data_IF_824086937610
#
_entry.id   IF_824086937610
#
_cell.length_a   1.000
_cell.length_b   1.000
_cell.length_c   1.000
_cell.angle_alpha   90.00
_cell.angle_beta   90.00
_cell.angle_gamma   90.00
#
_symmetry.space_group_name_H-M   'P 1'
#
loop_
_entity.id
_entity.type
_entity.pdbx_description
1 polymer ?
#
# COMPACT_ATOMS: atom_id res chain seq x y z
N UNK A 1 -28.25 17.84 -24.93
CA UNK A 1 -26.99 18.35 -24.94
C UNK A 1 -26.68 16.82 -25.82
N UNK A 2 -26.55 16.15 -26.56
CA UNK A 2 -26.02 14.98 -26.55
C UNK A 2 -24.52 14.63 -26.70
N UNK A 3 -24.05 14.22 -25.68
CA UNK A 3 -22.29 14.34 -25.38
C UNK A 3 -22.37 12.76 -26.32
N UNK A 4 -22.51 13.06 -27.31
CA UNK A 4 -21.41 11.94 -28.11
C UNK A 4 -20.48 11.53 -27.36
N UNK A 5 -20.17 9.60 -27.04
CA UNK A 5 -19.28 9.20 -26.71
C UNK A 5 -17.65 9.18 -27.62
N UNK A 6 -17.11 9.74 -27.51
CA UNK A 6 -15.41 9.93 -28.05
C UNK A 6 -15.53 8.50 -28.38
N UNK A 7 -14.92 8.63 -29.84
CA UNK A 7 -14.80 6.95 -30.39
C UNK A 7 -13.46 6.46 -29.34
N UNK A 8 -13.98 5.30 -28.78
CA UNK A 8 -12.78 4.10 -27.69
C UNK A 8 -11.57 4.56 -28.10
N UNK A 9 -11.36 4.74 -29.66
CA UNK A 9 -9.83 5.01 -30.44
C UNK A 9 -8.95 6.33 -30.07
N UNK A 10 -9.74 7.00 -30.22
CA UNK A 10 -9.16 8.62 -29.47
C UNK A 10 -9.00 9.03 -27.96
N UNK A 11 -9.38 8.57 -27.59
CA UNK A 11 -9.49 8.19 -25.62
C UNK A 11 -8.35 7.72 -25.90
N UNK A 12 -7.43 7.00 -26.13
CA UNK A 12 -6.26 5.61 -25.39
C UNK A 12 -5.39 6.35 -26.18
N UNK A 13 -3.99 6.79 -25.36
CA UNK A 13 -3.13 6.84 -25.51
C UNK A 13 -1.88 5.72 -25.62
N UNK A 14 -1.95 5.38 -27.41
CA UNK A 14 -1.49 4.87 -27.77
C UNK A 14 0.12 4.09 -27.32
N UNK A 15 0.38 5.41 -27.00
CA UNK A 15 2.34 5.11 -26.87
C UNK A 15 2.04 4.84 -25.01
N UNK A 16 1.53 4.65 -24.15
CA UNK A 16 1.62 4.16 -22.92
C UNK A 16 1.11 2.61 -23.07
N UNK A 17 -0.03 2.75 -24.09
CA UNK A 17 -0.10 0.95 -24.49
C UNK A 17 1.09 0.35 -24.82
N UNK A 18 1.70 0.90 -25.62
CA UNK A 18 2.83 0.05 -26.32
C UNK A 18 4.13 0.04 -25.12
N UNK A 19 4.18 1.05 -24.16
CA UNK A 19 5.46 1.06 -23.21
C UNK A 19 4.43 -0.02 -22.50
N UNK A 20 3.86 0.18 -21.98
CA UNK A 20 2.95 -1.36 -21.17
C UNK A 20 3.30 -2.42 -21.70
N UNK A 21 3.10 -2.86 -23.19
CA UNK A 21 2.79 -4.11 -23.79
C UNK A 21 4.54 -4.40 -23.62
N UNK A 22 5.13 -3.31 -23.86
CA UNK A 22 6.60 -3.73 -24.01
C UNK A 22 7.29 -4.21 -22.84
N UNK A 23 7.13 -3.42 -21.61
CA UNK A 23 7.22 -4.13 -20.25
C UNK A 23 6.90 -5.55 -19.94
N UNK A 24 5.84 -5.36 -20.31
CA UNK A 24 5.01 -7.24 -20.15
C UNK A 24 5.89 -8.40 -20.79
N UNK A 25 6.92 -8.01 -22.06
CA UNK A 25 6.68 -8.84 -22.61
C UNK A 25 8.69 -9.09 -22.15
N UNK A 26 8.98 -7.60 -22.27
CA UNK A 26 10.75 -8.05 -21.24
C UNK A 26 10.41 -8.66 -19.82
N UNK A 27 9.60 -8.52 -19.18
CA UNK A 27 9.56 -9.08 -17.88
C UNK A 27 9.18 -10.60 -18.05
N UNK A 28 8.56 -11.12 -18.97
CA UNK A 28 8.30 -12.44 -19.41
C UNK A 28 9.61 -13.81 -20.35
N UNK A 29 10.55 -12.29 -21.22
CA UNK A 29 11.75 -12.83 -21.43
C UNK A 29 12.58 -12.79 -20.44
N UNK A 30 12.40 -11.98 -19.13
CA UNK A 30 13.36 -11.79 -17.72
C UNK A 30 13.44 -13.61 -17.26
N UNK A 31 11.77 -13.70 -17.11
CA UNK A 31 11.63 -14.93 -16.50
C UNK A 31 11.90 -15.95 -17.11
N UNK A 32 11.72 -16.22 -18.48
CA UNK A 32 12.06 -17.29 -19.34
C UNK A 32 13.60 -17.25 -19.31
N UNK A 33 14.55 -16.60 -19.49
CA UNK A 33 15.85 -16.67 -19.52
C UNK A 33 16.29 -17.31 -18.22
N UNK A 34 15.91 -17.38 -17.26
CA UNK A 34 15.98 -17.71 -15.67
C UNK A 34 15.82 -18.73 -15.41
N UNK A 35 14.81 -19.52 -16.30
CA UNK A 35 14.06 -20.80 -15.89
C UNK A 35 14.44 -21.98 -17.27
N UNK A 36 14.54 -21.44 -17.94
CA UNK A 36 14.91 -22.16 -19.07
C UNK A 36 15.98 -23.11 -19.05
N UNK A 37 15.90 -24.49 -19.56
CA UNK A 37 17.18 -24.91 -19.88
C UNK A 37 17.43 -25.46 -21.21
N UNK A 38 17.97 -25.67 -21.40
CA UNK A 38 18.57 -26.18 -22.98
C UNK A 38 18.06 -27.78 -23.09
N UNK A 39 17.77 -28.23 -23.93
CA UNK A 39 16.89 -29.73 -24.72
C UNK A 39 15.47 -29.90 -23.86
N UNK A 40 14.89 -28.37 -22.92
CA UNK A 40 13.30 -28.59 -22.93
C UNK A 40 12.58 -28.80 -23.57
N UNK A 41 11.24 -29.15 -23.74
CA UNK A 41 10.34 -28.70 -24.56
C UNK A 41 9.19 -27.28 -24.23
N UNK A 42 9.50 -26.62 -24.45
CA UNK A 42 9.38 -25.21 -24.55
C UNK A 42 7.13 -25.47 -24.81
N UNK A 43 6.85 -25.72 -25.74
CA UNK A 43 5.37 -26.10 -26.07
C UNK A 43 4.61 -26.82 -25.08
N UNK A 44 5.21 -27.94 -24.48
CA UNK A 44 5.00 -29.21 -23.43
C UNK A 44 4.88 -28.12 -21.88
N UNK A 45 5.94 -27.45 -21.80
CA UNK A 45 6.30 -26.83 -20.65
C UNK A 45 5.48 -25.39 -20.16
N UNK A 46 4.96 -24.79 -21.36
CA UNK A 46 3.81 -23.51 -21.46
C UNK A 46 2.79 -24.48 -20.79
N UNK A 47 2.11 -25.42 -21.40
CA UNK A 47 0.67 -26.04 -21.71
C UNK A 47 0.82 -26.87 -20.00
N UNK A 48 1.64 -26.97 -19.29
CA UNK A 48 1.72 -27.90 -18.66
C UNK A 48 1.92 -27.13 -17.07
N UNK A 49 1.94 -25.98 -17.25
CA UNK A 49 2.11 -24.83 -15.90
C UNK A 49 2.82 -25.19 -14.70
N UNK A 50 4.37 -25.84 -15.43
CA UNK A 50 5.02 -26.37 -13.76
C UNK A 50 5.88 -25.02 -14.18
N UNK A 51 6.13 -24.84 -14.65
CA UNK A 51 7.41 -22.93 -14.70
C UNK A 51 6.66 -21.79 -14.56
N UNK A 52 7.23 -20.89 -13.88
CA UNK A 52 6.84 -19.65 -13.31
C UNK A 52 6.56 -18.81 -14.93
N UNK A 53 7.12 -19.22 -15.82
CA UNK A 53 7.22 -18.12 -17.47
C UNK A 53 6.13 -18.67 -17.75
N UNK A 54 5.90 -19.76 -17.82
CA UNK A 54 4.41 -20.58 -18.29
C UNK A 54 3.08 -20.11 -17.58
N UNK A 55 3.30 -20.05 -15.81
CA UNK A 55 2.22 -18.99 -15.04
C UNK A 55 2.00 -17.63 -15.83
N UNK A 56 3.26 -16.97 -15.98
CA UNK A 56 3.36 -15.68 -15.93
C UNK A 56 2.59 -15.28 -17.77
N UNK A 57 2.76 -16.09 -18.25
CA UNK A 57 2.25 -15.67 -20.20
C UNK A 57 0.99 -16.12 -19.43
N UNK A 58 0.21 -17.42 -18.94
CA UNK A 58 -0.87 -17.36 -19.19
C UNK A 58 -2.03 -15.95 -18.40
N UNK A 59 -1.35 -15.57 -17.39
CA UNK A 59 -1.77 -14.69 -16.08
C UNK A 59 -1.82 -13.59 -17.07
N UNK A 60 -0.68 -13.13 -18.20
CA UNK A 60 -0.86 -11.80 -18.89
C UNK A 60 -1.82 -12.21 -19.57
N UNK A 61 -2.23 -13.10 -20.67
CA UNK A 61 -3.44 -13.02 -21.47
C UNK A 61 -4.87 -12.67 -20.60
N UNK A 62 -4.97 -13.50 -18.92
CA UNK A 62 -6.17 -13.04 -18.65
C UNK A 62 -5.90 -11.36 -18.15
N UNK A 63 -5.53 -11.34 -17.62
CA UNK A 63 -5.12 -9.47 -17.65
C UNK A 63 -5.55 -8.55 -19.26
N UNK A 64 -4.92 -9.63 -19.97
CA UNK A 64 -5.18 -8.36 -21.36
C UNK A 64 -7.25 -8.26 -21.53
N UNK A 65 -7.75 -10.04 -21.49
CA UNK A 65 -8.77 -10.15 -21.47
C UNK A 65 -9.74 -8.70 -20.20
N UNK A 66 -9.74 -8.95 -19.32
CA UNK A 66 -9.53 -8.18 -17.87
C UNK A 66 -9.78 -6.68 -18.46
N UNK A 67 -8.52 -6.24 -19.08
CA UNK A 67 -8.16 -5.26 -19.26
C UNK A 67 -9.24 -4.61 -20.34
N UNK A 68 -9.43 -5.36 -21.24
CA UNK A 68 -10.53 -4.76 -22.46
C UNK A 68 -11.95 -4.92 -22.30
N UNK A 69 -12.17 -5.84 -20.86
CA UNK A 69 -13.49 -6.09 -19.94
C UNK A 69 -13.59 -4.54 -19.39
N UNK A 70 -12.98 -4.07 -19.20
CA UNK A 70 -12.70 -2.74 -18.51
C UNK A 70 -12.86 -1.54 -19.31
N UNK A 71 -12.20 -1.76 -20.16
CA UNK A 71 -12.59 -0.21 -21.15
C UNK A 71 -13.55 -0.17 -21.84
N UNK A 72 -14.29 -1.27 -22.08
CA UNK A 72 -15.91 -1.43 -22.57
C UNK A 72 -16.78 -1.27 -21.65
N UNK A 73 -16.26 -1.45 -20.14
CA UNK A 73 -17.61 -0.90 -19.21
C UNK A 73 -17.25 0.66 -18.88
N UNK A 74 -18.68 0.94 -18.77
CA UNK A 74 -19.09 2.32 -18.53
C UNK A 74 -18.16 2.98 -16.81
N UNK A 75 -17.84 3.73 -16.75
CA UNK A 75 -17.25 4.62 -15.67
C UNK A 75 -18.49 4.50 -14.46
N UNK A 76 -19.94 4.73 -15.26
CA UNK A 76 -21.06 4.63 -13.92
C UNK A 76 -20.66 3.62 -12.80
N UNK A 77 -20.54 2.52 -13.76
CA UNK A 77 -20.67 0.61 -13.08
C UNK A 77 -19.74 1.07 -12.00
N UNK A 78 -18.38 1.26 -12.00
CA UNK A 78 -17.20 1.30 -11.17
C UNK A 78 -18.01 2.29 -10.28
N UNK A 79 -18.49 3.27 -10.52
CA UNK A 79 -19.02 4.10 -9.34
C UNK A 79 -20.48 3.57 -8.31
N UNK A 80 -20.92 3.07 -9.34
CA UNK A 80 -22.26 2.61 -8.40
C UNK A 80 -21.46 1.79 -7.72
N UNK A 81 -20.47 0.67 -8.13
CA UNK A 81 -20.13 -0.95 -7.25
C UNK A 81 -19.48 -0.65 -6.33
N UNK A 82 -18.48 0.81 -6.13
CA UNK A 82 -17.36 1.19 -5.64
C UNK A 82 -17.52 1.18 -3.45
N UNK A 83 -18.75 0.91 -3.45
CA UNK A 83 -18.54 0.69 -1.81
C UNK A 83 -19.18 -0.94 -1.96
N UNK A 84 -19.62 -1.84 -2.79
CA UNK A 84 -20.17 -2.84 -2.83
C UNK A 84 -18.87 -3.92 -2.83
N UNK A 85 -17.89 -3.32 -3.78
CA UNK A 85 -16.32 -3.92 -3.99
C UNK A 85 -15.67 -3.60 -3.18
N UNK A 86 -15.74 -2.81 -2.36
CA UNK A 86 -14.95 -2.78 -0.91
C UNK A 86 -15.24 -3.40 0.12
N UNK A 87 -16.25 -3.29 0.32
CA UNK A 87 -16.78 -4.52 1.16
C UNK A 87 -16.74 -5.71 1.24
N UNK A 88 -16.57 -6.23 -0.17
CA UNK A 88 -16.41 -7.49 -0.95
C UNK A 88 -14.67 -7.68 -0.33
N UNK A 89 -14.08 -7.14 -0.57
CA UNK A 89 -12.60 -6.96 -0.51
C UNK A 89 -12.22 -6.90 1.07
N UNK A 90 -12.80 -6.32 1.56
CA UNK A 90 -12.52 -6.04 3.25
C UNK A 90 -13.06 -7.80 3.79
N UNK A 91 -14.65 -7.83 3.39
CA UNK A 91 -14.65 -9.29 3.82
C UNK A 91 -13.79 -10.56 3.33
N UNK A 92 -13.17 -10.75 2.13
CA UNK A 92 -12.26 -11.49 1.59
C UNK A 92 -10.96 -11.93 2.31
N UNK A 93 -10.54 -10.14 2.99
CA UNK A 93 -9.22 -10.02 3.97
C UNK A 93 -9.52 -10.77 5.06
N UNK A 94 -10.34 -10.61 5.41
CA UNK A 94 -11.56 -11.26 7.02
C UNK A 94 -11.23 -12.88 7.06
N UNK A 95 -11.93 -13.18 5.46
CA UNK A 95 -11.97 -14.77 5.77
C UNK A 95 -10.64 -15.05 5.32
N UNK A 96 -9.75 -14.40 4.81
CA UNK A 96 -8.71 -15.00 5.17
C UNK A 96 -7.89 -15.62 6.45
N UNK A 97 -8.25 -15.23 7.73
CA UNK A 97 -7.96 -15.63 9.10
C UNK A 97 -8.39 -16.99 9.52
N UNK A 98 -9.71 -17.33 8.48
CA UNK A 98 -10.17 -18.30 8.58
C UNK A 98 -9.68 -19.43 8.01
N UNK A 99 -9.89 -19.42 6.78
CA UNK A 99 -9.86 -20.25 5.43
C UNK A 99 -7.97 -19.46 4.81
N UNK A 100 -7.23 -18.80 4.94
CA UNK A 100 -6.07 -18.77 4.71
C UNK A 100 -5.20 -19.43 4.55
N UNK A 101 -4.25 -20.13 3.28
CA UNK A 101 -3.41 -20.89 3.51
C UNK A 101 -2.05 -20.61 3.95
N UNK A 102 -1.29 -21.21 5.57
CA UNK A 102 -0.51 -20.39 5.82
C UNK A 102 0.89 -20.41 4.69
N UNK A 103 1.59 -19.83 4.19
CA UNK A 103 2.34 -19.29 3.36
C UNK A 103 3.52 -18.25 3.94
N UNK A 104 4.90 -19.08 4.02
CA UNK A 104 5.94 -18.34 5.23
C UNK A 104 5.46 -17.87 6.12
N UNK A 105 4.45 -18.46 7.01
CA UNK A 105 3.71 -17.52 8.38
C UNK A 105 3.09 -16.85 7.79
N UNK A 106 2.25 -16.29 7.08
CA UNK A 106 1.04 -15.31 7.22
C UNK A 106 0.11 -16.28 6.18
N UNK A 107 -0.92 -16.14 6.86
CA UNK A 107 -2.43 -16.23 6.52
C UNK A 107 -3.32 -15.75 5.65
N UNK A 108 -2.41 -15.30 4.28
CA UNK A 108 -2.83 -13.91 3.87
C UNK A 108 -3.36 -14.45 2.04
N UNK A 109 -3.67 -15.63 2.11
CA UNK A 109 -3.83 -16.58 0.62
C UNK A 109 -4.74 -17.01 0.49
N UNK A 110 -5.86 -17.44 -0.29
CA UNK A 110 -6.93 -18.28 -0.44
C UNK A 110 -6.21 -19.24 -1.75
N UNK A 111 -6.24 -20.49 -1.49
CA UNK A 111 -6.35 -21.14 -2.75
C UNK A 111 -7.28 -21.36 -3.20
N UNK A 112 -7.24 -21.32 -4.78
CA UNK A 112 -7.93 -21.56 -5.94
C UNK A 112 -7.66 -22.60 -6.50
N UNK A 113 -6.87 -23.38 -6.03
CA UNK A 113 -6.53 -24.89 -7.11
C UNK A 113 -5.42 -24.57 -7.85
N UNK A 114 -5.19 -24.29 -9.23
CA UNK A 114 -4.52 -23.77 -9.40
C UNK A 114 -3.46 -22.64 -9.36
N UNK A 115 -4.37 -21.50 -8.65
CA UNK A 115 -3.34 -20.49 -8.21
C UNK A 115 -3.91 -19.91 -6.85
N UNK A 116 -3.23 -19.17 -6.42
CA UNK A 116 -3.52 -18.55 -5.16
C UNK A 116 -3.37 -17.22 -5.50
N UNK A 117 -4.75 -16.72 -4.50
CA UNK A 117 -5.49 -15.17 -4.68
C UNK A 117 -4.83 -14.60 -3.43
N UNK A 118 -4.41 -13.53 -3.43
CA UNK A 118 -3.87 -12.45 -2.38
C UNK A 118 -5.13 -11.63 -1.83
N UNK A 119 -6.11 -11.07 -1.03
CA UNK A 119 -7.05 -10.59 -1.00
C UNK A 119 -7.06 -9.17 -0.99
N UNK A 120 -5.93 -9.23 -0.29
CA UNK A 120 -5.32 -7.83 0.28
C UNK A 120 -4.23 -6.73 -0.82
N UNK A 121 -4.01 -7.82 -1.91
CA UNK A 121 -4.03 -7.11 -3.38
C UNK A 121 -5.15 -6.39 -4.07
N UNK A 122 -6.04 -7.28 -4.48
CA UNK A 122 -7.32 -7.20 -4.82
C UNK A 122 -8.41 -5.89 -4.14
N UNK A 123 -8.03 -5.81 -2.90
CA UNK A 123 -8.59 -4.51 -2.16
C UNK A 123 -7.81 -3.41 -2.27
N UNK A 124 -6.62 -3.82 -2.80
CA UNK A 124 -6.27 -2.20 -2.69
C UNK A 124 -7.21 -1.47 -4.25
N UNK A 125 -7.65 -1.93 -5.45
CA UNK A 125 -8.17 -1.68 -5.93
C UNK A 125 -9.38 -1.15 -6.05
N UNK A 126 -10.16 -2.03 -4.84
CA UNK A 126 -11.47 -1.67 -4.41
C UNK A 126 -11.47 -0.43 -3.31
N UNK A 127 -10.22 -0.35 -2.52
CA UNK A 127 -10.14 0.71 -2.08
C UNK A 127 -9.71 1.99 -2.22
N UNK A 128 -9.22 1.98 -3.94
CA UNK A 128 -9.25 3.28 -4.76
C UNK A 128 -10.67 3.55 -5.15
N UNK A 129 -10.88 2.81 -5.73
CA UNK A 129 -12.94 2.93 -5.98
C UNK A 129 -13.36 3.70 -5.20
N UNK A 130 -13.26 3.20 -3.91
CA UNK A 130 -14.12 3.55 -2.49
C UNK A 130 -13.10 5.59 -2.48
N UNK A 131 -12.41 5.15 -2.21
CA UNK A 131 -11.78 6.52 -1.64
C UNK A 131 -11.97 7.73 -3.32
N UNK A 132 -11.96 7.10 -4.31
CA UNK A 132 -12.40 8.39 -5.52
C UNK A 132 -14.15 8.91 -5.29
N UNK A 133 -14.64 7.35 -5.23
CA UNK A 133 -16.21 7.71 -5.31
C UNK A 133 -16.74 8.87 -3.98
N UNK A 134 -15.79 8.32 -3.08
CA UNK A 134 -16.07 9.13 -1.47
C UNK A 134 -15.65 10.60 -1.24
N UNK A 135 -14.55 11.09 -2.09
CA UNK A 135 -13.59 12.49 -2.47
C UNK A 135 -14.63 12.88 -3.96
N UNK A 136 -15.35 12.29 -4.75
CA UNK A 136 -15.87 12.87 -5.60
C UNK A 136 -17.53 12.97 -5.26
N UNK A 137 -17.73 13.27 -3.82
CA UNK A 137 -19.59 13.16 -3.66
C UNK A 137 -19.16 14.55 -3.43
N UNK A 138 -20.66 15.82 -4.10
CA UNK A 138 -21.06 16.91 -4.62
C UNK A 138 -20.71 17.80 -3.13
N UNK A 139 -21.25 17.07 -2.11
CA UNK A 139 -21.84 17.98 -0.74
C UNK A 139 -20.33 17.71 0.27
N UNK A 140 -19.24 16.63 -0.70
CA UNK A 140 -18.22 16.16 1.06
C UNK A 140 -17.14 17.86 0.86
N UNK A 141 -17.43 18.65 2.37
CA UNK A 141 -16.43 19.48 2.77
C UNK A 141 -15.28 18.63 3.61
N UNK A 142 -14.05 18.77 2.21
CA UNK A 142 -12.91 17.96 2.87
C UNK A 142 -12.11 18.40 3.91
N UNK A 143 -12.71 19.50 4.20
CA UNK A 143 -11.55 20.49 5.35
C UNK A 143 -12.42 19.62 6.86
N UNK A 144 -13.59 19.38 6.59
CA UNK A 144 -13.66 18.66 7.98
C UNK A 144 -13.17 17.61 8.04
N UNK A 145 -12.88 17.78 9.63
CA UNK A 145 -11.74 16.86 10.45
C UNK A 145 -12.80 15.60 10.13
N UNK A 146 -14.38 15.32 10.37
CA UNK A 146 -15.03 14.30 10.02
C UNK A 146 -14.47 13.87 8.70
N UNK A 147 -13.99 14.71 7.34
CA UNK A 147 -14.41 14.09 6.00
C UNK A 147 -13.39 13.26 6.01
N UNK A 148 -12.12 13.95 6.56
CA UNK A 148 -10.73 13.13 6.32
C UNK A 148 -10.27 11.88 6.86
N UNK A 149 -11.09 12.01 8.17
CA UNK A 149 -11.34 10.70 9.49
C UNK A 149 -11.87 9.70 8.91
N UNK A 150 -12.95 9.81 7.59
CA UNK A 150 -13.60 8.68 7.26
C UNK A 150 -12.50 8.19 6.11
N UNK A 151 -12.23 9.18 5.03
CA UNK A 151 -11.37 8.82 3.56
C UNK A 151 -9.86 8.15 4.56
N UNK A 152 -9.39 8.70 5.65
CA UNK A 152 -8.04 7.66 6.33
C UNK A 152 -8.76 6.46 6.83
N UNK A 153 -9.57 6.37 7.05
CA UNK A 153 -10.42 4.77 7.61
C UNK A 153 -10.60 3.69 6.10
N UNK A 154 -11.19 4.46 5.18
CA UNK A 154 -11.20 3.84 4.47
C UNK A 154 -10.36 3.56 3.62
N UNK A 155 -8.92 4.07 3.14
CA UNK A 155 -7.54 3.97 2.98
C UNK A 155 -7.00 2.83 4.20
N UNK A 156 -6.58 3.05 5.19
CA UNK A 156 -6.38 2.27 6.00
C UNK A 156 -6.92 1.39 6.60
N UNK A 157 -7.54 1.14 6.51
CA UNK A 157 -8.72 -0.30 7.30
C UNK A 157 -7.72 -1.49 6.69
N UNK A 158 -7.46 -2.01 5.42
CA UNK A 158 -6.86 -3.09 4.79
C UNK A 158 -5.49 -3.07 4.86
N UNK A 159 -4.63 -1.74 5.05
CA UNK A 159 -3.56 -2.04 5.43
C UNK A 159 -3.35 -2.67 7.31
N UNK A 160 -4.12 -2.09 7.77
CA UNK A 160 -4.42 -2.80 9.32
C UNK A 160 -4.52 -4.08 9.60
N UNK A 161 -5.61 -4.53 8.40
CA UNK A 161 -6.18 -5.91 8.24
C UNK A 161 -4.78 -6.76 7.92
N UNK A 162 -3.77 -6.06 7.01
CA UNK A 162 -2.70 -6.77 6.82
C UNK A 162 -1.84 -6.59 7.63
N UNK A 163 -1.31 -5.69 8.33
CA UNK A 163 -0.44 -5.95 9.34
C UNK A 163 -0.72 -7.33 10.31
N UNK A 164 -1.93 -7.28 10.86
CA UNK A 164 -2.96 -8.23 11.44
C UNK A 164 -2.38 -9.46 10.78
N UNK A 165 -2.17 -9.85 9.53
CA UNK A 165 -1.78 -10.96 8.78
C UNK A 165 -0.50 -10.93 9.00
N UNK A 166 0.32 -10.30 9.81
CA UNK A 166 1.99 -10.27 9.33
C UNK A 166 2.65 -10.04 8.05
N UNK A 167 1.53 -9.41 7.52
CA UNK A 167 1.95 -8.71 5.97
C UNK A 167 2.30 -7.38 5.89
N UNK A 168 3.18 -6.69 6.22
CA UNK A 168 3.96 -5.14 6.60
C UNK A 168 4.01 -5.03 5.62
N UNK A 169 4.53 -5.68 4.41
CA UNK A 169 5.03 -5.20 2.88
C UNK A 169 3.80 -4.71 1.94
N UNK A 170 2.83 -5.81 2.29
CA UNK A 170 1.52 -5.02 1.39
C UNK A 170 0.75 -4.04 2.36
N UNK A 171 0.87 -3.78 3.15
CA UNK A 171 0.02 -2.64 4.42
C UNK A 171 1.35 -0.97 3.81
N UNK A 172 2.32 -1.28 3.59
CA UNK A 172 3.01 0.34 3.02
C UNK A 172 2.33 0.44 1.32
N UNK A 173 2.00 -0.33 0.66
CA UNK A 173 1.57 -0.26 -0.59
C UNK A 173 0.29 0.74 -0.40
N UNK A 174 -0.57 0.17 1.03
CA UNK A 174 -1.55 1.70 1.63
C UNK A 174 -1.28 3.05 1.70
N UNK A 175 -0.28 3.05 1.98
CA UNK A 175 0.18 4.48 2.14
C UNK A 175 0.72 5.50 1.35
N UNK A 176 0.77 5.05 0.03
CA UNK A 176 0.25 5.74 -1.40
C UNK A 176 -1.32 6.33 -1.39
N UNK A 177 -1.97 5.82 -0.79
CA UNK A 177 -3.60 6.88 -0.79
C UNK A 177 -3.09 7.69 0.13
N UNK A 178 -2.42 8.22 1.27
CA UNK A 178 -2.03 9.30 1.74
C UNK A 178 -1.77 10.66 0.68
N UNK A 179 -0.71 10.43 -0.16
CA UNK A 179 -0.61 11.26 -1.07
C UNK A 179 -1.50 11.35 -1.99
N UNK A 180 -2.18 10.40 -2.12
CA UNK A 180 -3.84 11.00 -3.50
C UNK A 180 -4.91 11.91 -2.18
N UNK A 181 -4.90 11.26 -0.51
CA UNK A 181 -5.72 12.52 -0.03
C UNK A 181 -5.12 13.85 0.43
N UNK A 182 -3.72 14.23 0.29
CA UNK A 182 -2.91 14.92 0.35
C UNK A 182 -3.13 16.24 -0.94
N UNK A 183 -3.30 15.57 -2.25
CA UNK A 183 -3.47 15.81 -3.48
C UNK A 183 -5.08 16.58 -2.96
N UNK A 184 -6.03 16.18 -2.64
CA UNK A 184 -7.25 16.16 -2.11
C UNK A 184 -7.56 17.65 -1.22
N UNK A 185 -6.20 17.59 -0.71
CA UNK A 185 -6.73 18.72 0.61
C UNK A 185 -6.51 18.37 2.09
N UNK A 186 -5.42 16.93 2.10
CA UNK A 186 -5.51 16.38 3.48
C UNK A 186 -4.39 17.73 4.37
N UNK A 187 -3.83 17.85 5.21
CA UNK A 187 -3.11 18.73 5.70
C UNK A 187 -1.67 17.85 6.03
N UNK A 188 -0.57 19.07 5.47
CA UNK A 188 0.55 18.32 5.15
C UNK A 188 1.15 17.76 6.31
N UNK A 189 0.56 18.43 7.73
CA UNK A 189 1.11 17.73 9.02
C UNK A 189 0.86 16.56 9.24
N UNK A 190 -0.40 15.75 8.57
CA UNK A 190 -0.22 14.37 8.73
C UNK A 190 0.82 13.34 7.69
N UNK A 191 0.97 13.92 6.83
CA UNK A 191 1.63 13.38 5.91
C UNK A 191 3.27 13.79 6.60
N UNK A 192 3.46 14.53 7.38
CA UNK A 192 5.14 15.01 7.85
C UNK A 192 4.94 13.83 9.28
N UNK A 193 3.91 13.81 9.74
CA UNK A 193 3.98 13.16 10.98
C UNK A 193 4.16 11.68 10.71
N UNK A 194 3.16 10.85 9.30
CA UNK A 194 3.51 9.40 8.97
C UNK A 194 4.90 9.51 8.23
N UNK A 195 5.74 10.46 7.48
CA UNK A 195 7.17 10.02 7.44
C UNK A 195 8.23 10.74 8.52
N UNK A 196 7.82 11.13 8.98
CA UNK A 196 8.64 11.08 10.56
C UNK A 196 8.71 10.09 11.56
N UNK A 197 7.25 9.58 11.61
CA UNK A 197 7.04 8.08 12.58
C UNK A 197 8.33 6.62 11.41
N UNK A 198 7.84 6.72 10.22
CA UNK A 198 8.42 5.79 9.19
C UNK A 198 10.05 6.35 9.23
N UNK A 199 10.56 7.73 8.92
CA UNK A 199 12.28 7.98 9.23
C UNK A 199 12.47 7.49 10.94
N UNK A 200 11.97 7.78 11.76
CA UNK A 200 12.34 7.14 13.36
C UNK A 200 12.59 5.58 13.70
N UNK A 201 11.45 4.73 12.77
CA UNK A 201 11.49 3.38 12.62
C UNK A 201 12.90 3.28 11.91
N UNK A 202 13.00 3.26 11.03
CA UNK A 202 14.19 3.23 9.53
C UNK A 202 15.67 3.57 10.99
N UNK A 203 15.41 4.73 11.57
CA UNK A 203 16.28 5.05 12.46
C UNK A 203 16.51 3.94 13.52
N UNK A 204 15.72 3.77 14.34
CA UNK A 204 15.62 2.81 15.61
C UNK A 204 16.47 1.23 15.07
N UNK A 205 16.32 1.01 13.81
CA UNK A 205 17.14 -0.03 13.25
C UNK A 205 18.10 -0.24 13.14
N UNK A 206 18.62 0.96 12.51
CA UNK A 206 20.07 1.33 12.32
C UNK A 206 20.42 1.83 13.20
N UNK A 207 20.43 2.77 13.71
CA UNK A 207 21.32 2.98 14.65
C UNK A 207 20.92 2.40 16.24
N UNK A 208 21.72 2.28 17.03
CA UNK A 208 21.98 1.77 18.49
C UNK A 208 21.29 2.76 19.39
N UNK A 209 20.38 2.21 19.96
CA UNK A 209 19.17 2.40 21.34
C UNK A 209 19.20 3.70 21.94
N UNK A 210 20.68 3.49 22.81
CA UNK A 210 21.37 4.55 23.38
C UNK A 210 21.75 5.51 22.39
N UNK A 211 22.52 5.43 21.38
CA UNK A 211 22.85 6.68 20.73
C UNK A 211 21.61 7.50 20.09
N UNK A 212 20.80 6.81 19.93
CA UNK A 212 19.29 7.59 18.99
C UNK A 212 18.43 8.12 20.43
N UNK A 213 18.55 7.33 21.24
CA UNK A 213 18.09 8.35 22.18
C UNK A 213 18.79 9.78 22.75
N UNK A 214 19.91 9.57 22.89
CA UNK A 214 20.80 10.77 22.90
C UNK A 214 20.53 11.87 21.56
N UNK A 215 20.92 11.50 20.86
CA UNK A 215 20.11 12.39 19.24
C UNK A 215 18.41 12.66 19.74
N UNK A 216 17.77 12.12 20.04
CA UNK A 216 16.75 12.54 19.97
C UNK A 216 16.29 13.21 21.06
N UNK A 217 17.43 13.51 22.06
CA UNK A 217 16.99 14.64 23.58
C UNK A 217 17.71 15.46 23.20
N UNK A 218 18.93 15.42 22.55
CA UNK A 218 19.41 16.47 22.38
C UNK A 218 19.06 17.25 21.14
N UNK A 219 18.32 17.01 19.83
CA UNK A 219 17.35 17.42 18.94
C UNK A 219 15.86 18.08 19.71
N UNK A 220 15.61 17.64 20.96
CA UNK A 220 14.66 17.96 21.92
C UNK A 220 15.12 19.61 22.34
N UNK A 221 15.97 19.09 23.33
CA UNK A 221 16.88 20.21 23.87
C UNK A 221 17.03 21.57 23.28
N UNK A 222 17.54 21.35 22.12
CA UNK A 222 17.66 22.43 21.04
C UNK A 222 16.47 23.34 20.33
N UNK A 223 15.67 22.18 20.09
CA UNK A 223 14.23 23.12 19.51
C UNK A 223 13.95 24.33 20.75
N UNK A 224 13.83 23.57 22.11
CA UNK A 224 13.45 23.87 23.36
C UNK A 224 14.55 25.41 23.09
N UNK A 225 15.66 25.32 23.14
CA UNK A 225 16.09 26.64 23.45
C UNK A 225 16.08 27.47 21.94
N UNK A 226 15.98 27.16 21.16
CA UNK A 226 15.70 27.82 19.68
C UNK A 226 14.13 28.59 20.32
N UNK A 227 13.23 28.16 20.81
CA UNK A 227 11.99 28.62 20.61
C UNK A 227 11.71 29.59 22.01
N UNK A 228 12.53 29.07 23.09
CA UNK A 228 12.47 30.07 24.38
C UNK A 228 13.01 31.59 24.17
N UNK A 229 14.31 31.98 23.07
CA UNK A 229 14.59 32.64 22.44
C UNK A 229 13.16 33.68 21.83
N UNK A 230 12.71 32.75 21.09
CA UNK A 230 11.71 33.29 20.27
C UNK A 230 10.34 33.96 21.22
N UNK A 231 10.36 35.03 22.01
CA UNK A 231 9.53 35.43 23.21
C UNK A 231 8.17 35.96 22.92
N UNK A 232 7.50 34.72 21.70
CA UNK A 232 6.17 34.51 21.22
C UNK A 232 5.50 33.20 21.63
N UNK A 233 4.68 33.43 22.69
CA UNK A 233 4.07 31.70 22.82
C UNK A 233 4.56 31.10 23.29
N UNK A 234 5.92 30.65 23.77
CA UNK A 234 6.42 29.36 24.22
C UNK A 234 6.07 28.00 24.41
N UNK A 235 5.36 28.40 25.44
CA UNK A 235 4.82 27.54 26.40
C UNK A 235 4.32 26.91 25.99
N UNK A 236 2.97 26.70 24.80
CA UNK A 236 2.39 25.84 23.97
C UNK A 236 3.22 25.08 23.13
N UNK A 237 4.24 25.56 22.48
CA UNK A 237 4.83 24.89 21.62
C UNK A 237 6.48 23.93 22.43
N UNK A 238 6.37 24.42 23.56
CA UNK A 238 7.25 23.66 24.31
C UNK A 238 6.55 22.26 24.58
N UNK A 239 5.26 22.40 24.76
CA UNK A 239 4.82 21.35 25.27
C UNK A 239 4.58 20.25 24.11
N UNK A 240 4.52 20.35 23.34
CA UNK A 240 4.30 20.10 22.15
C UNK A 240 5.27 19.50 21.61
N UNK A 241 6.65 20.06 21.71
CA UNK A 241 8.14 19.58 21.51
C UNK A 241 8.19 18.29 22.55
N UNK A 242 7.78 18.81 24.07
CA UNK A 242 8.32 17.72 24.92
C UNK A 242 6.93 16.31 24.97
N UNK A 243 5.95 16.28 24.14
CA UNK A 243 4.86 15.39 23.98
C UNK A 243 5.78 14.50 22.80
N UNK A 244 6.13 15.43 22.00
CA UNK A 244 6.39 14.47 20.16
C UNK A 244 7.97 13.78 21.16
N UNK A 245 8.73 14.28 21.72
CA UNK A 245 10.27 13.68 22.31
C UNK A 245 9.88 12.30 22.60
N UNK A 246 8.87 12.58 23.72
CA UNK A 246 8.29 11.44 25.04
C UNK A 246 7.44 10.20 24.04
N UNK A 247 6.75 10.67 22.76
CA UNK A 247 6.11 9.53 21.68
C UNK A 247 7.19 9.32 21.17
N UNK A 248 8.39 9.67 20.90
CA UNK A 248 9.36 9.11 20.01
C UNK A 248 9.92 8.48 20.63
N UNK A 249 10.35 8.71 21.75
CA UNK A 249 11.25 7.69 22.52
C UNK A 249 10.37 6.20 23.15
N UNK A 250 8.66 6.55 23.42
CA UNK A 250 7.85 5.10 23.09
C UNK A 250 7.87 4.26 22.35
N UNK A 251 7.80 5.28 20.49
CA UNK A 251 8.08 4.15 20.22
C UNK A 251 9.14 3.49 19.73
N UNK A 252 10.57 4.15 19.60
CA UNK A 252 11.96 3.56 19.71
C UNK A 252 11.92 2.50 21.27
N UNK A 253 11.25 2.48 22.19
CA UNK A 253 11.62 1.72 23.39
C UNK A 253 10.96 0.20 23.24
N UNK A 254 9.27 0.97 23.01
CA UNK A 254 8.42 -0.04 23.10
C UNK A 254 8.06 -0.75 21.38
N UNK A 255 7.67 0.46 20.47
CA UNK A 255 6.63 -0.44 19.24
C UNK A 255 7.73 -1.35 18.54
N UNK A 256 9.11 -0.23 18.18
CA UNK A 256 10.04 -0.95 17.35
C UNK A 256 10.33 -2.77 17.86
N UNK A 257 10.79 -2.66 19.61
CA UNK A 257 11.00 -4.26 19.50
C UNK A 257 9.76 -5.12 19.35
N UNK A 258 8.82 -4.78 19.93
CA UNK A 258 7.51 -5.29 19.38
C UNK A 258 7.33 -5.72 18.00
N UNK A 259 7.50 -4.93 17.13
CA UNK A 259 7.58 -5.06 15.95
C UNK A 259 8.05 -6.48 15.58
N UNK A 260 9.48 -6.10 15.56
CA UNK A 260 10.39 -7.16 15.50
C UNK A 260 10.08 -8.35 16.21
N UNK A 261 9.78 -8.32 17.60
CA UNK A 261 9.92 -9.67 17.95
C UNK A 261 8.72 -10.73 17.53
N UNK A 262 7.36 -9.90 17.54
CA UNK A 262 5.80 -9.90 17.63
C UNK A 262 5.37 -9.86 15.94
N UNK A 263 5.55 -9.04 15.32
CA UNK A 263 4.82 -8.86 13.92
C UNK A 263 6.01 -9.45 12.59
N UNK A 264 7.33 -9.14 12.92
CA UNK A 264 8.05 -9.29 11.76
C UNK A 264 9.03 -11.18 11.79
N UNK A 265 8.72 -11.58 10.48
CA UNK A 265 9.38 -13.12 11.05
C UNK A 265 10.36 -13.45 10.72
N UNK A 266 11.07 -14.55 11.14
CA UNK A 266 12.58 -14.44 11.62
C UNK A 266 13.87 -13.81 9.58
N UNK A 267 12.74 -14.67 8.49
CA UNK A 267 14.09 -14.12 7.28
C UNK A 267 13.59 -12.58 7.30
N UNK A 268 12.79 -12.16 7.73
CA UNK A 268 12.60 -10.83 7.21
C UNK A 268 13.51 -9.73 8.43
N UNK A 269 13.46 -10.39 9.00
CA UNK A 269 14.54 -9.91 10.16
C UNK A 269 16.15 -9.99 9.74
N UNK A 270 16.41 -11.11 8.84
CA UNK A 270 17.73 -11.57 8.55
C UNK A 270 17.99 -10.81 7.03
N UNK A 271 17.17 -10.16 6.29
CA UNK A 271 17.16 -9.02 5.47
C UNK A 271 17.42 -7.75 5.68
N UNK A 272 17.08 -7.44 7.39
CA UNK A 272 17.44 -6.21 7.54
C UNK A 272 18.57 -6.02 8.22
N UNK A 273 19.08 -6.87 8.83
CA UNK A 273 20.26 -7.52 9.30
C UNK A 273 21.56 -7.80 8.34
#
# INVERSE_FOLDING_TARGET
MNQRNPEISKGIDWLLVWLYLALCVIGLLCIFSVEYRSGENIVQNLLGFKKEYSKQFFFMGISFVIAIFILLTDSKFFTATANLSYLFGICLILATFVVGKNVAGSKSWIPLGVMNIQPVEVCKIFTSLAIAKYLSAPDLDFQKTKSQLIAAAIAFAPAILSVMQKEPGAALVYFSFALALFREGLPAKYIVAVLSLITLIIASIIIKQDVLFIILTLVALLLIYIVKQRKKKSRNVITAIVLIWMVSVGVQKFLVPTLFEKILKPHQVVRIF
#
